data_IF_156886644565
#
_entry.id   IF_156886644565
#
_cell.length_a   1.000
_cell.length_b   1.000
_cell.length_c   1.000
_cell.angle_alpha   90.00
_cell.angle_beta   90.00
_cell.angle_gamma   90.00
#
_symmetry.space_group_name_H-M   'P 1'
#
loop_
_entity.id
_entity.type
_entity.pdbx_description
1 polymer ?
#
# COMPACT_ATOMS: atom_id res chain seq x y z
N UNK A 1 6.08 15.50 -32.18
CA UNK A 1 5.83 14.38 -32.19
C UNK A 1 6.82 13.87 -31.15
N UNK A 2 7.10 12.99 -30.00
CA UNK A 2 7.95 12.11 -29.00
C UNK A 2 8.29 10.80 -30.19
N UNK A 3 9.88 10.93 -30.38
CA UNK A 3 10.09 9.55 -31.24
C UNK A 3 10.12 8.70 -30.18
N UNK A 4 10.12 7.05 -30.24
CA UNK A 4 10.59 6.19 -29.06
C UNK A 4 11.68 5.83 -29.49
N UNK A 5 13.17 5.79 -29.09
CA UNK A 5 14.36 5.41 -29.29
C UNK A 5 14.57 3.52 -29.39
N UNK A 6 14.63 3.45 -30.61
CA UNK A 6 15.17 2.18 -31.42
C UNK A 6 16.38 1.76 -30.58
N UNK A 7 17.27 1.78 -30.16
CA UNK A 7 18.23 1.61 -29.89
C UNK A 7 17.97 0.64 -28.44
N UNK A 8 18.64 -0.79 -28.15
CA UNK A 8 18.13 -1.95 -26.90
C UNK A 8 19.15 -1.26 -26.04
N UNK A 9 18.24 -1.26 -24.76
CA UNK A 9 18.97 -0.85 -23.37
C UNK A 9 19.83 -2.11 -22.93
N UNK A 10 21.18 -2.12 -22.87
CA UNK A 10 21.55 -3.42 -21.83
C UNK A 10 21.88 -3.23 -20.77
N UNK A 11 21.33 -3.97 -20.20
CA UNK A 11 21.30 -3.66 -18.24
C UNK A 11 22.26 -5.21 -17.49
N UNK A 12 23.07 -4.96 -17.29
CA UNK A 12 23.84 -6.15 -15.87
C UNK A 12 23.36 -5.88 -15.28
N UNK A 13 22.72 -7.44 -14.86
CA UNK A 13 21.96 -7.55 -13.60
C UNK A 13 23.33 -7.61 -12.21
N UNK A 14 22.39 -6.94 -11.28
CA UNK A 14 23.11 -6.56 -10.21
C UNK A 14 22.98 -8.00 -9.27
N UNK A 15 22.31 -8.79 -9.29
CA UNK A 15 22.22 -10.18 -8.52
C UNK A 15 21.55 -11.03 -9.13
N UNK A 16 21.15 -12.00 -8.39
CA UNK A 16 20.28 -13.68 -8.94
C UNK A 16 19.29 -14.20 -7.64
N UNK A 17 18.72 -14.16 -7.81
CA UNK A 17 17.36 -15.15 -6.86
C UNK A 17 18.03 -16.13 -6.95
N UNK A 18 18.38 -16.87 -5.64
CA UNK A 18 18.37 -18.03 -4.66
C UNK A 18 16.86 -18.18 -3.89
N UNK A 19 16.46 -19.89 -4.46
CA UNK A 19 14.81 -20.06 -3.75
C UNK A 19 14.63 -21.47 -3.85
N UNK A 20 13.48 -22.04 -3.24
CA UNK A 20 13.14 -23.19 -3.17
C UNK A 20 12.35 -23.28 -4.59
N UNK A 21 11.83 -22.20 -4.98
CA UNK A 21 11.03 -22.47 -6.28
C UNK A 21 11.83 -22.14 -7.49
N UNK A 22 11.96 -23.20 -7.71
CA UNK A 22 12.63 -24.01 -9.37
C UNK A 22 11.63 -24.76 -10.08
N UNK A 23 10.61 -25.00 -10.23
CA UNK A 23 9.59 -25.62 -10.92
C UNK A 23 7.98 -24.22 -11.00
N UNK A 24 7.86 -24.20 -11.96
CA UNK A 24 7.00 -23.76 -12.95
C UNK A 24 5.60 -23.95 -12.65
N UNK A 25 5.06 -25.40 -12.20
CA UNK A 25 4.00 -25.35 -11.29
C UNK A 25 3.86 -25.34 -9.80
N UNK A 26 4.84 -25.05 -9.30
CA UNK A 26 4.97 -25.08 -7.62
C UNK A 26 3.92 -23.65 -7.35
N UNK A 27 3.05 -23.54 -6.72
CA UNK A 27 2.18 -22.51 -6.04
C UNK A 27 3.71 -21.68 -5.53
N UNK A 28 3.40 -20.41 -5.40
CA UNK A 28 4.07 -19.28 -4.92
C UNK A 28 3.48 -19.23 -3.31
N UNK A 29 4.71 -19.79 -2.46
CA UNK A 29 4.77 -19.54 -1.33
C UNK A 29 5.22 -18.12 -0.71
N UNK A 30 4.83 -17.47 -0.27
CA UNK A 30 5.02 -16.12 0.08
C UNK A 30 5.43 -15.85 1.39
N UNK A 31 5.25 -16.85 2.12
CA UNK A 31 5.87 -17.02 3.55
C UNK A 31 6.95 -17.61 3.48
N UNK A 32 8.09 -18.49 2.34
CA UNK A 32 9.24 -19.38 2.23
C UNK A 32 10.08 -17.76 2.29
N UNK A 33 11.20 -18.11 2.74
CA UNK A 33 12.46 -17.35 2.66
C UNK A 33 13.09 -17.37 1.10
N UNK A 34 13.28 -16.70 0.23
CA UNK A 34 14.21 -15.88 -0.71
C UNK A 34 14.93 -15.21 -0.71
N UNK A 35 16.25 -15.51 -1.09
CA UNK A 35 17.74 -14.89 -1.40
C UNK A 35 18.16 -14.07 -2.50
N UNK A 36 18.43 -12.78 -2.19
CA UNK A 36 19.13 -12.51 -3.33
C UNK A 36 20.52 -12.34 -3.20
N UNK A 37 21.32 -12.90 -3.83
CA UNK A 37 22.56 -12.91 -4.37
C UNK A 37 23.50 -11.42 -4.99
N UNK A 38 23.72 -10.43 -4.22
CA UNK A 38 23.69 -9.18 -5.02
C UNK A 38 25.43 -9.80 -5.53
N UNK A 39 26.37 -9.03 -6.44
CA UNK A 39 27.04 -8.69 -6.68
C UNK A 39 28.52 -8.26 -6.07
N UNK A 40 29.17 -9.36 -6.04
CA UNK A 40 30.38 -8.54 -4.85
C UNK A 40 30.73 -7.06 -5.00
N UNK A 41 31.09 -6.51 -6.15
CA UNK A 41 31.42 -5.31 -6.37
C UNK A 41 30.62 -4.29 -5.92
N UNK A 42 29.41 -4.85 -5.76
CA UNK A 42 27.74 -3.67 -5.40
C UNK A 42 27.73 -4.13 -3.75
N UNK A 43 28.56 -4.86 -3.17
CA UNK A 43 28.50 -5.12 -1.76
C UNK A 43 28.17 -3.68 -0.80
N UNK A 44 28.40 -2.15 -1.07
CA UNK A 44 29.47 -1.14 -0.74
C UNK A 44 27.73 -0.65 -0.51
N UNK A 45 27.21 -0.70 -1.64
CA UNK A 45 25.96 0.14 -2.52
C UNK A 45 24.86 -0.65 -1.42
N UNK A 46 24.63 -1.49 -0.45
CA UNK A 46 23.54 -1.86 0.01
C UNK A 46 23.84 -1.18 1.63
N UNK A 47 24.38 -0.53 1.77
CA UNK A 47 24.79 0.35 3.49
C UNK A 47 23.33 1.30 3.66
N UNK A 48 22.97 0.29 4.51
CA UNK A 48 21.71 1.05 5.50
C UNK A 48 20.33 0.50 5.03
N UNK A 49 20.48 -0.41 3.96
CA UNK A 49 19.04 -0.79 3.47
C UNK A 49 18.38 -1.75 5.00
N UNK A 50 19.23 -2.51 5.76
CA UNK A 50 18.55 -2.70 7.22
C UNK A 50 17.67 -1.71 7.83
N UNK A 51 17.49 -0.47 7.52
CA UNK A 51 17.14 0.41 7.94
C UNK A 51 15.52 0.51 7.23
N UNK A 52 15.08 -0.37 6.30
CA UNK A 52 14.06 -0.73 5.61
C UNK A 52 13.37 -1.97 5.87
N UNK A 53 11.95 -2.12 6.32
CA UNK A 53 11.49 -3.57 6.48
C UNK A 53 11.17 -4.15 5.30
N UNK A 54 10.99 -2.98 3.70
CA UNK A 54 10.31 -3.35 2.42
C UNK A 54 11.15 -2.87 1.81
N UNK A 55 11.42 -3.89 0.10
CA UNK A 55 12.12 -3.10 -1.15
C UNK A 55 11.47 -3.65 -2.03
N UNK A 56 11.67 -2.80 -2.95
CA UNK A 56 10.96 -2.73 -4.95
C UNK A 56 12.12 -4.14 -5.40
N UNK A 57 12.24 -5.28 -5.79
CA UNK A 57 12.82 -5.84 -6.72
C UNK A 57 12.28 -5.73 -7.76
N UNK A 58 13.19 -5.44 -8.94
CA UNK A 58 13.24 -4.92 -10.46
C UNK A 58 14.20 -6.33 -10.48
N UNK A 59 13.31 -7.77 -11.60
CA UNK A 59 13.97 -8.55 -12.03
C UNK A 59 13.70 -9.27 -13.52
N UNK A 60 14.58 -9.47 -14.20
CA UNK A 60 14.44 -10.32 -15.44
C UNK A 60 13.42 -11.66 -15.66
N UNK A 61 12.36 -11.31 -16.50
CA UNK A 61 11.33 -12.80 -16.50
C UNK A 61 11.78 -13.70 -17.25
N UNK A 62 13.06 -14.25 -17.34
CA UNK A 62 13.80 -15.41 -18.09
C UNK A 62 12.93 -16.63 -18.69
N UNK A 63 11.88 -16.98 -17.50
CA UNK A 63 11.40 -18.32 -18.34
C UNK A 63 9.83 -17.92 -18.50
N UNK A 64 9.76 -16.96 -19.37
CA UNK A 64 8.65 -16.24 -20.21
C UNK A 64 7.92 -17.68 -21.14
N UNK A 65 8.63 -18.72 -21.55
CA UNK A 65 8.48 -19.54 -22.32
C UNK A 65 7.74 -20.50 -21.64
N UNK A 66 8.05 -20.70 -20.41
CA UNK A 66 7.61 -22.11 -19.37
C UNK A 66 6.43 -21.60 -18.90
N UNK A 67 5.95 -19.86 -19.16
CA UNK A 67 4.68 -19.29 -18.29
C UNK A 67 3.62 -19.20 -19.91
N UNK A 68 4.18 -19.17 -20.96
CA UNK A 68 3.35 -19.71 -21.61
C UNK A 68 2.99 -20.82 -22.49
N UNK A 69 3.81 -21.98 -22.15
CA UNK A 69 3.05 -23.24 -22.06
C UNK A 69 2.20 -23.79 -21.08
N UNK A 70 2.78 -23.05 -19.62
CA UNK A 70 1.31 -23.41 -18.84
C UNK A 70 0.06 -22.98 -18.98
N UNK A 71 0.00 -21.73 -19.70
CA UNK A 71 -1.71 -21.15 -19.75
C UNK A 71 -1.97 -21.30 -21.02
N UNK A 72 -1.28 -22.57 -22.12
CA UNK A 72 -1.76 -22.77 -23.20
C UNK A 72 -1.62 -21.91 -24.27
N UNK A 73 -0.71 -21.47 -24.31
CA UNK A 73 -0.88 -20.26 -25.21
C UNK A 73 -0.06 -21.08 -26.30
N UNK A 74 -1.13 -20.86 -27.75
CA UNK A 74 -0.44 -21.77 -29.27
C UNK A 74 -0.20 -20.87 -30.04
N UNK A 75 -0.07 -19.32 -29.54
CA UNK A 75 0.21 -18.61 -30.52
C UNK A 75 1.95 -18.34 -30.94
N UNK A 76 2.11 -18.56 -32.31
CA UNK A 76 3.79 -18.64 -32.71
C UNK A 76 4.54 -16.84 -32.75
N UNK A 77 3.71 -15.84 -31.99
CA UNK A 77 3.95 -14.61 -32.16
C UNK A 77 5.24 -14.33 -30.91
N UNK A 78 6.52 -14.02 -31.72
CA UNK A 78 7.30 -13.75 -30.31
C UNK A 78 7.38 -12.22 -29.43
N UNK A 79 6.21 -11.51 -29.61
CA UNK A 79 5.00 -10.68 -27.97
C UNK A 79 3.44 -10.97 -28.10
N UNK A 80 3.44 -11.05 -27.31
CA UNK A 80 2.06 -11.25 -26.98
C UNK A 80 1.67 -10.35 -26.39
N UNK A 81 1.00 -9.11 -27.48
CA UNK A 81 0.77 -8.01 -27.18
C UNK A 81 -0.70 -7.63 -26.47
N UNK A 82 -1.69 -8.63 -26.55
CA UNK A 82 -2.68 -9.02 -26.48
C UNK A 82 -3.17 -10.32 -25.56
N UNK A 83 -4.00 -10.93 -24.51
CA UNK A 83 -4.32 -11.36 -23.87
C UNK A 83 -5.33 -11.86 -23.10
N UNK A 84 -6.65 -12.68 -23.84
CA UNK A 84 -7.57 -13.22 -23.59
C UNK A 84 -7.39 -14.33 -22.41
N UNK A 85 -7.51 -13.95 -20.91
CA UNK A 85 -7.54 -14.35 -19.89
C UNK A 85 -9.47 -14.57 -19.80
N UNK A 86 -10.07 -15.50 -19.80
CA UNK A 86 -11.62 -15.92 -19.05
C UNK A 86 -11.57 -14.97 -17.83
N UNK A 87 -10.67 -15.04 -16.82
CA UNK A 87 -10.56 -15.03 -15.47
C UNK A 87 -10.37 -13.24 -15.78
N UNK A 88 -10.32 -12.73 -16.68
CA UNK A 88 -9.82 -10.96 -16.51
C UNK A 88 -10.32 -10.51 -17.83
N UNK A 89 -11.39 -10.28 -18.21
CA UNK A 89 -12.02 -9.89 -19.35
C UNK A 89 -12.31 -8.36 -20.13
N UNK A 90 -11.64 -7.91 -19.20
CA UNK A 90 -11.38 -6.67 -19.41
C UNK A 90 -9.81 -6.43 -19.61
N UNK A 91 -8.98 -7.16 -18.99
CA UNK A 91 -7.42 -6.82 -19.19
C UNK A 91 -7.38 -7.79 -20.44
N UNK A 92 -7.36 -7.53 -21.55
CA UNK A 92 -6.96 -7.97 -22.88
C UNK A 92 -5.66 -7.31 -23.23
N UNK A 93 -5.25 -6.11 -22.80
CA UNK A 93 -3.54 -5.10 -23.85
C UNK A 93 -3.01 -5.81 -22.43
N UNK A 94 -1.91 -6.52 -22.92
CA UNK A 94 -0.89 -7.16 -22.17
C UNK A 94 -0.51 -6.30 -21.13
N UNK A 95 -0.31 -4.79 -20.91
CA UNK A 95 0.31 -3.36 -20.09
C UNK A 95 -1.18 -3.35 -18.88
N UNK A 96 -2.30 -4.02 -19.31
CA UNK A 96 -3.49 -4.06 -18.66
C UNK A 96 -3.54 -4.56 -17.37
N UNK A 97 -2.53 -6.16 -17.66
CA UNK A 97 -2.33 -6.71 -17.03
C UNK A 97 -0.76 -6.97 -15.81
N UNK A 98 -0.29 -7.92 -15.38
CA UNK A 98 0.66 -8.31 -14.17
C UNK A 98 1.27 -9.51 -15.20
N UNK A 99 0.63 -10.20 -16.45
CA UNK A 99 1.72 -10.91 -17.03
C UNK A 99 3.20 -11.17 -17.59
N UNK A 100 4.03 -12.31 -17.04
CA UNK A 100 5.62 -11.98 -17.61
C UNK A 100 5.94 -11.87 -18.74
N UNK A 101 4.67 -12.05 -19.63
CA UNK A 101 5.18 -12.24 -21.12
C UNK A 101 5.10 -11.05 -21.73
N UNK A 102 5.56 -9.84 -21.29
CA UNK A 102 5.64 -8.41 -21.76
C UNK A 102 6.84 -8.14 -22.57
N UNK A 103 6.62 -6.96 -23.52
CA UNK A 103 8.03 -6.88 -24.17
C UNK A 103 9.00 -7.15 -23.84
N UNK A 104 9.53 -5.90 -23.00
CA UNK A 104 10.25 -5.99 -21.89
C UNK A 104 11.26 -6.87 -20.70
N UNK A 105 9.97 -7.92 -20.77
CA UNK A 105 10.07 -8.87 -19.63
C UNK A 105 10.85 -8.75 -18.24
N UNK A 106 10.39 -7.44 -17.75
CA UNK A 106 10.33 -7.04 -16.45
C UNK A 106 9.08 -6.78 -15.64
N UNK A 107 9.84 -7.55 -14.48
CA UNK A 107 9.22 -8.37 -13.23
C UNK A 107 9.69 -7.36 -12.13
N UNK A 108 8.22 -7.05 -11.29
CA UNK A 108 8.45 -6.34 -9.81
C UNK A 108 7.74 -6.69 -9.05
N UNK A 109 8.78 -6.81 -8.07
CA UNK A 109 7.55 -7.48 -6.81
C UNK A 109 8.49 -6.20 -5.16
N UNK A 110 7.20 -6.21 -4.53
CA UNK A 110 7.85 -5.95 -3.62
C UNK A 110 7.59 -6.79 -2.55
N UNK A 111 9.00 -6.85 -1.36
CA UNK A 111 8.96 -8.11 -0.59
C UNK A 111 10.05 -6.99 0.80
N UNK A 112 9.31 -8.15 1.45
CA UNK A 112 9.67 -7.67 3.15
C UNK A 112 11.07 -7.82 2.91
N UNK A 113 12.29 -7.03 4.00
CA UNK A 113 13.48 -7.39 4.10
C UNK A 113 13.21 -7.93 5.61
N UNK A 114 14.22 -9.68 5.67
CA UNK A 114 13.76 -9.79 7.28
C UNK A 114 15.36 -9.51 7.36
N UNK A 115 16.36 -9.98 6.69
CA UNK A 115 17.78 -9.54 7.35
C UNK A 115 18.89 -9.69 6.22
N UNK A 116 19.63 -8.95 6.09
CA UNK A 116 21.41 -9.20 5.28
C UNK A 116 22.61 -9.44 5.75
N UNK A 117 23.18 -10.64 5.24
CA UNK A 117 24.43 -10.97 5.38
C UNK A 117 25.19 -10.54 4.54
N UNK A 118 26.22 -9.75 4.48
CA UNK A 118 27.00 -8.84 3.39
C UNK A 118 26.35 -8.32 1.97
N UNK A 119 26.57 -9.22 0.98
CA UNK A 119 25.90 -9.30 -0.42
C UNK A 119 24.68 -10.26 -0.23
N UNK A 120 24.35 -10.62 0.44
CA UNK A 120 22.62 -11.58 0.49
C UNK A 120 21.80 -11.14 1.06
N UNK A 121 20.54 -10.99 0.90
CA UNK A 121 19.42 -10.33 1.28
C UNK A 121 18.40 -11.22 0.99
N UNK A 122 17.58 -11.68 2.34
CA UNK A 122 17.03 -12.48 2.54
C UNK A 122 15.28 -11.84 2.87
N UNK A 123 14.60 -12.59 1.71
CA UNK A 123 13.21 -11.76 1.56
C UNK A 123 11.62 -12.50 1.67
N UNK A 124 10.80 -12.23 2.73
CA UNK A 124 9.95 -12.50 2.39
C UNK A 124 8.76 -12.23 1.24
N UNK A 125 7.76 -13.16 0.67
CA UNK A 125 7.24 -12.71 -0.44
C UNK A 125 7.41 -11.64 -1.73
N UNK A 126 9.00 -12.44 -2.04
CA UNK A 126 9.35 -12.55 -3.28
C UNK A 126 8.30 -13.20 -4.49
N UNK A 127 8.36 -12.26 -5.82
CA UNK A 127 7.81 -13.66 -6.75
C UNK A 127 8.56 -13.76 -7.76
N UNK A 128 9.72 -14.19 -7.73
CA UNK A 128 10.32 -14.70 -8.69
C UNK A 128 11.27 -15.83 -8.45
N UNK A 129 11.51 -16.43 -9.75
CA UNK A 129 12.13 -17.73 -9.67
C UNK A 129 13.16 -18.07 -9.42
N UNK A 130 14.06 -19.06 -8.44
CA UNK A 130 15.44 -19.57 -8.30
C UNK A 130 16.00 -19.36 -9.78
N UNK A 131 17.38 -19.04 -9.94
CA UNK A 131 17.90 -17.97 -11.28
C UNK A 131 17.81 -17.20 -11.82
N UNK A 132 17.00 -16.07 -11.56
CA UNK A 132 15.93 -15.13 -11.34
C UNK A 132 17.34 -13.82 -11.59
N UNK A 133 17.35 -13.23 -13.24
CA UNK A 133 18.59 -12.05 -13.03
C UNK A 133 17.84 -10.96 -12.41
N UNK A 134 18.44 -10.18 -10.98
CA UNK A 134 18.03 -8.97 -10.48
C UNK A 134 18.65 -7.78 -11.27
N UNK A 135 17.31 -6.72 -11.68
CA UNK A 135 18.30 -5.83 -12.45
C UNK A 135 18.33 -4.80 -11.42
N UNK A 136 17.46 -4.58 -10.48
CA UNK A 136 17.48 -2.95 -9.58
C UNK A 136 17.00 -3.10 -8.12
N UNK A 137 17.15 -2.87 -7.36
CA UNK A 137 16.37 -2.24 -5.69
C UNK A 137 16.21 -1.20 -5.50
N UNK A 138 14.73 -0.82 -4.76
CA UNK A 138 14.74 0.72 -4.56
C UNK A 138 14.28 -0.14 -3.07
N UNK A 139 14.13 1.05 -1.91
CA UNK A 139 13.65 1.02 -0.79
C UNK A 139 12.38 0.88 -1.21
N UNK A 140 10.91 0.57 -0.54
CA UNK A 140 9.73 0.77 -0.45
C UNK A 140 9.42 2.42 0.54
N UNK A 141 8.90 2.94 0.24
CA UNK A 141 8.50 4.35 1.00
C UNK A 141 7.02 4.38 0.65
N UNK A 142 6.17 3.96 1.99
CA UNK A 142 4.48 4.65 1.67
C UNK A 142 3.80 5.76 1.20
N UNK A 143 4.71 6.66 1.65
CA UNK A 143 4.59 7.86 0.63
C UNK A 143 4.27 8.07 -0.61
N UNK A 144 5.60 7.28 -1.29
CA UNK A 144 5.69 7.33 -2.75
C UNK A 144 5.04 6.16 -3.54
N UNK A 145 4.69 4.84 -2.25
CA UNK A 145 4.84 3.83 -3.27
C UNK A 145 3.05 3.07 -3.16
N UNK A 146 2.61 3.81 -1.72
CA UNK A 146 1.42 3.22 -1.61
C UNK A 146 0.03 4.29 -1.87
N UNK A 147 -0.43 3.79 -3.01
CA UNK A 147 -1.64 4.94 -3.54
C UNK A 147 -3.18 4.03 -2.98
N UNK A 148 -4.06 4.02 -1.61
CA UNK A 148 -4.49 2.91 -0.88
C UNK A 148 -6.11 3.38 -1.79
N UNK A 149 -6.01 4.40 -2.83
CA UNK A 149 -7.15 4.78 -3.43
C UNK A 149 -7.78 4.71 -4.80
N UNK A 150 -6.04 3.83 -5.18
CA UNK A 150 -6.45 3.59 -6.29
C UNK A 150 -7.77 2.47 -7.07
N UNK A 151 -8.06 3.23 -8.26
CA UNK A 151 -9.09 2.54 -7.95
C UNK A 151 -8.61 1.47 -9.63
N UNK A 152 -9.73 0.20 -9.25
CA UNK A 152 -9.04 -1.24 -9.85
C UNK A 152 -10.77 -1.39 -10.83
N UNK A 153 -10.75 -2.08 -11.71
CA UNK A 153 -11.59 -2.69 -12.42
C UNK A 153 -12.36 -3.90 -11.16
N UNK A 154 -13.95 -3.50 -11.44
CA UNK A 154 -14.63 -4.45 -10.07
C UNK A 154 -13.77 -5.71 -10.03
N UNK A 155 -13.89 -6.35 -11.58
CA UNK A 155 -13.25 -7.82 -11.84
C UNK A 155 -12.09 -8.24 -11.88
N UNK A 156 -11.10 -7.43 -11.83
CA UNK A 156 -10.05 -7.89 -11.35
C UNK A 156 -9.23 -8.57 -10.51
N UNK A 157 -9.92 -7.98 -9.51
CA UNK A 157 -9.89 -9.07 -7.88
C UNK A 157 -10.53 -10.02 -7.37
N UNK A 158 -11.38 -10.43 -8.46
CA UNK A 158 -12.45 -11.56 -8.09
C UNK A 158 -12.05 -13.09 -7.90
N UNK A 159 -10.56 -13.38 -8.34
CA UNK A 159 -10.02 -14.45 -8.30
C UNK A 159 -9.34 -15.22 -6.87
N UNK A 160 -8.57 -14.09 -6.24
CA UNK A 160 -7.98 -14.55 -5.18
C UNK A 160 -8.14 -14.29 -4.38
N UNK A 161 -8.67 -14.90 -3.06
CA UNK A 161 -9.33 -15.23 -2.03
C UNK A 161 -7.65 -14.62 -0.93
N UNK A 162 -8.27 -12.53 -0.93
CA UNK A 162 -6.77 -11.86 -0.10
C UNK A 162 -6.80 -12.67 1.27
N UNK A 163 -6.29 -13.64 1.86
CA UNK A 163 -6.31 -14.06 2.67
C UNK A 163 -5.02 -13.31 3.53
N UNK A 164 -4.49 -12.62 3.39
CA UNK A 164 -4.11 -11.09 4.10
C UNK A 164 -3.70 -9.70 2.53
N UNK A 165 -4.45 -8.89 3.23
CA UNK A 165 -3.97 -7.37 2.79
C UNK A 165 -2.96 -6.78 2.18
N UNK A 166 -1.75 -7.65 2.41
CA UNK A 166 -0.52 -7.46 1.86
C UNK A 166 -0.07 -6.07 1.06
N UNK A 167 0.17 -5.32 1.81
CA UNK A 167 1.12 -5.13 3.06
C UNK A 167 0.97 -3.46 3.29
N UNK A 168 0.67 -3.54 4.82
CA UNK A 168 0.93 -2.97 6.10
C UNK A 168 -0.03 -1.53 5.63
N UNK A 169 -0.97 -1.84 5.45
CA UNK A 169 -1.61 -0.22 5.55
C UNK A 169 -1.18 0.77 7.14
N UNK A 170 -0.20 1.64 6.54
CA UNK A 170 -0.08 2.96 7.30
C UNK A 170 -0.88 3.88 7.82
N UNK A 171 -1.78 3.42 8.93
CA UNK A 171 -2.29 4.32 9.43
C UNK A 171 -1.43 5.46 10.49
N UNK A 172 -0.78 6.34 9.30
CA UNK A 172 -0.71 8.22 10.30
C UNK A 172 -0.15 8.98 9.45
N UNK A 173 -0.87 9.89 9.62
CA UNK A 173 -0.42 11.34 9.13
C UNK A 173 -0.42 12.06 8.05
N UNK A 174 -0.68 11.07 6.81
CA UNK A 174 -0.44 12.00 5.52
C UNK A 174 -1.77 13.05 4.86
N UNK A 175 -3.05 12.52 5.89
CA UNK A 175 -4.80 12.72 4.88
C UNK A 175 -5.20 13.83 6.45
N UNK A 176 -5.08 15.24 5.63
CA UNK A 176 -5.93 16.33 6.43
C UNK A 176 -7.01 16.11 7.45
N UNK A 177 -7.72 15.33 6.73
CA UNK A 177 -8.95 15.03 7.46
C UNK A 177 -8.69 13.74 8.56
N UNK A 178 -7.81 13.46 7.97
CA UNK A 178 -7.74 12.10 9.05
C UNK A 178 -7.28 13.04 10.20
N UNK A 179 -6.02 13.39 10.12
CA UNK A 179 -5.72 13.72 11.34
C UNK A 179 -6.31 15.18 11.99
N UNK A 180 -7.22 15.91 11.80
CA UNK A 180 -8.66 16.44 11.89
C UNK A 180 -9.22 15.50 12.66
N UNK A 181 -9.47 14.32 12.51
CA UNK A 181 -10.22 13.49 13.06
C UNK A 181 -9.27 13.35 14.17
N UNK A 182 -7.74 12.66 14.04
CA UNK A 182 -7.51 12.08 15.12
C UNK A 182 -7.09 13.70 16.02
N UNK A 183 -6.97 14.66 15.84
CA UNK A 183 -7.02 16.14 16.91
C UNK A 183 -8.32 16.11 17.60
N UNK A 184 -9.68 16.00 16.87
CA UNK A 184 -10.72 16.07 17.44
C UNK A 184 -11.12 14.98 18.17
N UNK A 185 -10.96 13.64 17.91
CA UNK A 185 -11.03 12.68 18.63
C UNK A 185 -10.67 12.77 20.07
N UNK A 186 -9.37 13.07 20.08
CA UNK A 186 -8.41 13.17 21.03
C UNK A 186 -8.61 14.50 22.04
N UNK A 187 -9.17 15.82 21.46
CA UNK A 187 -9.44 16.44 22.10
C UNK A 187 -10.96 16.05 23.09
N UNK A 188 -11.60 15.58 21.86
CA UNK A 188 -13.25 14.99 22.84
C UNK A 188 -12.63 13.86 24.17
N UNK A 189 -11.81 12.85 24.04
CA UNK A 189 -11.60 12.37 25.11
C UNK A 189 -10.85 13.11 26.26
N UNK A 190 -9.98 14.19 26.05
CA UNK A 190 -9.26 14.86 26.98
C UNK A 190 -10.15 15.73 27.51
N UNK A 191 -11.51 16.23 26.76
CA UNK A 191 -12.11 16.94 27.85
C UNK A 191 -13.30 15.85 28.72
N UNK A 192 -13.55 14.94 28.16
CA UNK A 192 -13.96 13.75 29.15
C UNK A 192 -14.11 13.06 30.44
N UNK A 193 -12.36 13.13 29.99
CA UNK A 193 -11.21 12.72 31.09
C UNK A 193 -11.33 11.43 30.43
N UNK A 194 -11.63 10.57 29.87
CA UNK A 194 -11.46 9.60 29.50
C UNK A 194 -10.34 9.08 28.81
N UNK A 195 -10.02 7.51 28.48
CA UNK A 195 -9.12 6.60 27.99
C UNK A 195 -9.92 6.10 26.33
N UNK A 196 -9.24 6.11 25.57
CA UNK A 196 -9.48 5.10 24.26
C UNK A 196 -10.12 3.86 24.43
N UNK A 197 -11.39 3.42 24.15
CA UNK A 197 -11.80 2.17 24.23
C UNK A 197 -13.01 2.27 25.36
N UNK A 198 -12.96 2.97 26.15
CA UNK A 198 -13.87 3.33 27.38
C UNK A 198 -15.51 3.45 26.83
N UNK A 199 -16.48 2.76 27.16
CA UNK A 199 -17.88 2.82 26.97
C UNK A 199 -18.19 4.11 26.54
N UNK A 200 -17.29 5.20 25.07
CA UNK A 200 -18.12 5.95 24.47
C UNK A 200 -18.61 5.64 23.22
N UNK A 201 -19.93 6.29 22.80
CA UNK A 201 -20.67 6.56 21.84
C UNK A 201 -20.11 7.83 20.79
N UNK A 202 -19.40 7.57 19.78
CA UNK A 202 -19.35 8.88 19.13
C UNK A 202 -20.57 9.31 17.79
N UNK A 203 -20.51 10.22 17.57
CA UNK A 203 -21.41 10.87 16.39
C UNK A 203 -20.54 11.47 15.22
N UNK A 204 -20.47 11.58 14.57
CA UNK A 204 -19.29 12.20 13.60
C UNK A 204 -20.23 12.53 12.24
N UNK A 205 -19.87 14.40 11.64
CA UNK A 205 -20.20 14.80 10.69
C UNK A 205 -19.17 15.04 9.95
N UNK A 206 -18.85 14.33 8.65
CA UNK A 206 -17.64 15.11 7.52
C UNK A 206 -16.94 13.98 7.20
N UNK A 207 -15.98 13.98 6.42
CA UNK A 207 -15.75 13.17 5.11
C UNK A 207 -14.97 11.95 5.50
N UNK A 208 -14.98 10.67 5.27
CA UNK A 208 -14.55 9.23 5.69
C UNK A 208 -13.20 9.44 6.14
N UNK A 209 -11.95 10.46 5.95
CA UNK A 209 -10.79 10.08 6.24
C UNK A 209 -11.19 11.05 7.51
N UNK A 210 -11.89 11.75 7.79
CA UNK A 210 -12.04 12.65 9.95
C UNK A 210 -12.57 11.96 10.42
N UNK A 211 -13.30 10.78 10.02
CA UNK A 211 -14.36 9.65 10.96
C UNK A 211 -12.91 8.15 11.11
N UNK A 212 -12.33 8.10 10.30
CA UNK A 212 -11.29 7.19 10.62
C UNK A 212 -10.66 7.88 11.48
N UNK A 213 -10.19 8.90 11.17
CA UNK A 213 -8.95 9.33 12.20
C UNK A 213 -9.83 9.75 13.70
N UNK A 214 -11.01 9.84 13.55
CA UNK A 214 -11.78 9.67 14.96
C UNK A 214 -11.80 8.39 15.97
N UNK A 215 -12.84 7.30 14.50
CA UNK A 215 -12.59 6.03 15.43
C UNK A 215 -11.12 5.16 15.89
N UNK A 216 -10.20 6.14 14.63
CA UNK A 216 -8.69 5.61 15.66
C UNK A 216 -8.36 5.44 16.69
N UNK A 217 -8.79 7.15 17.08
CA UNK A 217 -8.23 7.46 18.60
C UNK A 217 -9.25 7.28 19.41
N UNK A 218 -10.80 7.59 19.10
CA UNK A 218 -11.43 6.90 20.22
C UNK A 218 -11.62 5.45 20.41
N UNK A 219 -11.49 5.00 19.93
CA UNK A 219 -11.95 3.74 19.45
C UNK A 219 -13.30 3.11 19.39
N UNK A 220 -14.02 4.09 19.40
CA UNK A 220 -15.33 4.16 18.86
C UNK A 220 -15.43 3.41 17.58
N UNK A 221 -16.47 2.91 17.08
CA UNK A 221 -16.47 2.03 15.81
C UNK A 221 -17.87 1.82 15.11
N UNK A 222 -18.23 2.02 14.04
CA UNK A 222 -19.25 1.40 13.41
C UNK A 222 -19.61 0.20 13.72
N UNK A 223 -18.31 -1.27 13.96
CA UNK A 223 -18.42 -2.04 14.22
C UNK A 223 -18.77 -2.80 15.55
N UNK A 224 -18.42 -2.09 16.54
CA UNK A 224 -19.04 -1.94 17.82
C UNK A 224 -20.72 -0.93 18.08
N UNK A 225 -20.75 -0.68 17.02
CA UNK A 225 -22.32 0.65 17.46
C UNK A 225 -22.71 1.57 17.98
N UNK A 226 -21.29 1.85 17.96
CA UNK A 226 -21.01 2.99 19.35
C UNK A 226 -20.70 4.28 18.56
N UNK A 227 -20.03 4.39 17.24
CA UNK A 227 -19.88 5.32 16.27
C UNK A 227 -20.64 5.42 15.27
N UNK A 228 -21.49 6.72 15.01
CA UNK A 228 -22.69 6.91 14.25
C UNK A 228 -21.90 7.85 13.03
N UNK A 229 -22.06 7.59 11.32
CA UNK A 229 -21.56 8.63 10.66
C UNK A 229 -22.17 9.32 10.09
N UNK A 230 -21.99 10.64 9.62
CA UNK A 230 -22.91 11.06 8.37
C UNK A 230 -21.94 12.22 7.26
N UNK A 231 -21.84 11.51 6.23
CA UNK A 231 -21.22 11.94 5.28
C UNK A 231 -21.23 13.14 4.56
N UNK A 232 -19.91 14.42 5.13
CA UNK A 232 -20.42 15.60 4.12
C UNK A 232 -19.17 16.38 4.05
N UNK A 233 -19.01 16.54 2.69
CA UNK A 233 -17.77 16.64 1.91
C UNK A 233 -17.60 18.01 1.80
N UNK A 234 -18.82 18.87 1.36
CA UNK A 234 -18.31 20.67 0.87
C UNK A 234 -18.46 21.39 1.67
N UNK A 235 -18.19 21.46 3.32
CA UNK A 235 -18.18 22.54 3.88
C UNK A 235 -17.23 21.68 5.04
N UNK A 236 -16.21 22.44 5.34
CA UNK A 236 -15.44 22.38 7.04
C UNK A 236 -15.87 22.48 8.03
N UNK A 237 -16.43 23.77 8.05
CA UNK A 237 -16.84 24.60 9.48
C UNK A 237 -18.09 23.87 10.17
N UNK A 238 -18.62 22.70 9.25
CA UNK A 238 -19.85 21.93 10.17
C UNK A 238 -19.47 20.60 10.54
N UNK A 239 -17.62 19.98 10.12
CA UNK A 239 -17.38 18.62 10.83
C UNK A 239 -17.23 19.28 12.17
N UNK A 240 -17.97 18.08 13.05
CA UNK A 240 -17.71 17.29 14.32
C UNK A 240 -17.81 16.43 14.91
N UNK A 241 -17.10 16.04 15.56
CA UNK A 241 -17.40 15.11 16.16
C UNK A 241 -17.82 14.93 18.10
N UNK A 242 -19.33 14.04 18.35
CA UNK A 242 -19.82 14.37 19.33
C UNK A 242 -19.57 13.28 19.94
N UNK A 243 -18.77 13.29 21.26
CA UNK A 243 -18.66 11.86 22.00
C UNK A 243 -19.24 12.17 23.53
N UNK A 244 -20.03 10.73 23.82
CA UNK A 244 -20.64 10.90 25.01
C UNK A 244 -20.65 9.78 25.90
N UNK A 245 -20.02 10.17 26.96
CA UNK A 245 -20.34 9.03 27.83
C UNK A 245 -21.00 8.93 29.14
N UNK A 246 -21.84 8.23 29.33
CA UNK A 246 -23.38 8.13 30.40
C UNK A 246 -23.92 9.43 30.20
N UNK A 247 -24.17 10.28 31.13
CA UNK A 247 -25.02 11.68 31.05
C UNK A 247 -23.77 12.84 30.37
N UNK A 248 -22.87 12.69 30.30
CA UNK A 248 -21.56 13.62 29.33
C UNK A 248 -21.75 13.48 28.60
N UNK A 249 -21.43 14.59 27.82
CA UNK A 249 -21.13 15.29 26.61
C UNK A 249 -20.73 16.21 25.85
N UNK A 250 -19.58 16.00 25.14
CA UNK A 250 -18.79 17.30 24.24
C UNK A 250 -18.97 16.77 23.07
N UNK A 251 -18.96 18.05 22.02
CA UNK A 251 -18.87 18.44 20.73
C UNK A 251 -17.58 19.40 20.24
N UNK A 252 -17.19 18.85 19.66
CA UNK A 252 -15.29 19.55 19.10
C UNK A 252 -16.11 19.81 17.98
N UNK A 253 -16.12 20.57 16.95
CA UNK A 253 -16.52 21.22 15.61
C UNK A 253 -14.92 21.47 15.21
N UNK A 254 -15.09 21.65 13.80
CA UNK A 254 -14.01 22.09 12.92
C UNK A 254 -13.99 23.92 12.91
N UNK A 255 -13.20 24.24 12.52
CA UNK A 255 -13.02 25.73 12.18
C UNK A 255 -12.74 25.24 10.35
N UNK A 256 -14.01 26.35 9.91
CA UNK A 256 -13.30 26.96 8.67
C UNK A 256 -12.95 27.15 8.13
N UNK A 257 -11.80 26.25 7.72
CA UNK A 257 -10.02 26.46 7.54
C UNK A 257 -9.48 25.84 5.96
N UNK A 258 -8.63 26.33 5.44
CA UNK A 258 -8.06 25.49 4.14
C UNK A 258 -6.37 25.16 5.09
N UNK A 259 -6.63 24.13 4.96
CA UNK A 259 -5.33 23.79 5.31
C UNK A 259 -4.32 23.19 4.12
N UNK A 260 -2.68 23.06 4.30
CA UNK A 260 -2.21 22.75 3.31
C UNK A 260 -1.68 21.10 3.41
N UNK A 261 -1.57 20.32 4.39
CA UNK A 261 -0.73 18.83 5.26
C UNK A 261 -1.81 18.60 6.36
N UNK A 262 -1.49 17.71 6.67
CA UNK A 262 -2.05 17.01 7.38
C UNK A 262 -0.86 17.17 8.62
N UNK A 263 0.44 17.47 8.42
CA UNK A 263 1.50 18.14 9.31
C UNK A 263 0.71 19.39 10.17
N UNK A 264 0.45 20.55 9.23
CA UNK A 264 -0.13 21.24 9.53
C UNK A 264 -0.85 21.39 10.30
N UNK A 265 -2.27 20.36 10.68
CA UNK A 265 -3.00 20.08 11.23
C UNK A 265 -2.66 19.65 12.46
N UNK A 266 -1.36 18.89 12.79
CA UNK A 266 -0.61 18.25 13.53
C UNK A 266 -0.12 19.35 14.90
N UNK A 267 0.36 20.12 14.10
CA UNK A 267 1.11 21.22 14.78
C UNK A 267 0.12 22.69 15.39
N UNK A 268 -0.61 23.00 15.04
CA UNK A 268 -1.66 23.94 15.17
C UNK A 268 -2.28 23.80 16.76
N UNK A 269 -2.36 24.88 17.07
CA UNK A 269 -3.06 24.39 18.56
C UNK A 269 -4.52 24.21 18.65
N UNK A 270 -5.35 24.08 19.54
CA UNK A 270 -7.08 23.59 19.40
C UNK A 270 -7.28 24.76 19.44
N UNK A 271 -7.00 26.19 19.44
CA UNK A 271 -7.49 27.17 19.39
C UNK A 271 -8.00 27.62 17.88
N UNK A 272 -6.76 27.35 17.15
CA UNK A 272 -6.95 27.36 15.64
C UNK A 272 -7.86 26.73 15.08
N UNK A 273 -7.76 25.51 15.31
CA UNK A 273 -8.74 23.91 14.56
C UNK A 273 -10.09 23.27 15.00
N UNK A 274 -10.58 24.51 16.40
CA UNK A 274 -11.80 24.22 16.60
C UNK A 274 -12.32 25.48 16.68
N UNK A 275 -13.57 25.47 16.08
CA UNK A 275 -14.35 26.33 16.10
C UNK A 275 -15.18 26.48 17.69
N UNK A 276 -15.91 25.50 17.69
CA UNK A 276 -16.35 25.50 19.37
C UNK A 276 -15.49 23.74 20.07
N UNK A 277 -16.01 24.06 21.19
CA UNK A 277 -15.56 22.54 22.45
C UNK A 277 -16.73 23.00 23.51
N UNK A 278 -18.12 21.95 23.44
CA UNK A 278 -18.87 22.51 23.89
C UNK A 278 -19.93 21.44 24.42
#
# INVERSE_FOLDING_TARGET
MAQVPQESVSIRPIGVVVSAFKDFDQKTNYEAESMIQIREDLEAALTGLEEYSHIHVLYHQHRRKEWQQAVGWTKTEDQILTMDTPEEPFCKGIYTTRSPARPSGIGSCIAELVRREGNKLYLKGLDAFNGTSVLDIKIYVPRYDCFPFADLPLQWCSILPVKSTSRMLHWDSMNVSLALGMRAGLKALQVLGINRGEAAEARVVGGNFFVQGVEGVTGCSVLHDNLSFTEQSDKIGVWYVRLTVGERTVTVQLNERLYTGADEVLCLSDDVLFASVS
#
